data_IF_108299064224
#
_entry.id   IF_108299064224
#
_cell.length_a   1.000
_cell.length_b   1.000
_cell.length_c   1.000
_cell.angle_alpha   90.00
_cell.angle_beta   90.00
_cell.angle_gamma   90.00
#
_symmetry.space_group_name_H-M   'P 1'
#
loop_
_entity.id
_entity.type
_entity.pdbx_description
1 polymer ?
#
# COMPACT_ATOMS: atom_id res chain seq x y z
N UNK A 1 -62.67 -49.56 -32.22
CA UNK A 1 -61.28 -48.54 -32.06
C UNK A 1 -60.53 -48.35 -33.28
N UNK A 2 -60.41 -47.64 -34.26
CA UNK A 2 -59.81 -47.71 -35.54
C UNK A 2 -58.76 -47.39 -36.03
N UNK A 3 -57.62 -47.80 -36.04
CA UNK A 3 -56.18 -47.84 -36.01
C UNK A 3 -55.63 -46.74 -36.99
N UNK A 4 -56.99 -45.60 -38.13
CA UNK A 4 -56.43 -44.71 -38.69
C UNK A 4 -56.66 -43.95 -37.60
N UNK A 5 -57.22 -43.46 -36.61
CA UNK A 5 -57.17 -42.48 -35.33
C UNK A 5 -55.86 -42.62 -34.44
N UNK A 6 -55.44 -43.75 -34.21
CA UNK A 6 -53.97 -44.18 -33.65
C UNK A 6 -52.86 -43.37 -34.79
N UNK A 7 -52.74 -44.09 -35.93
CA UNK A 7 -51.98 -43.27 -36.89
C UNK A 7 -51.84 -41.98 -37.00
N UNK A 8 -53.32 -40.87 -36.96
CA UNK A 8 -52.97 -39.60 -36.92
C UNK A 8 -52.50 -38.68 -36.22
N UNK A 9 -53.19 -39.33 -34.55
CA UNK A 9 -52.91 -38.70 -33.54
C UNK A 9 -51.07 -39.05 -33.10
N UNK A 10 -50.58 -40.03 -33.69
CA UNK A 10 -49.21 -40.44 -33.78
C UNK A 10 -48.37 -39.62 -34.53
N UNK A 11 -48.36 -39.20 -35.67
CA UNK A 11 -47.95 -38.62 -36.43
C UNK A 11 -48.27 -36.97 -36.38
N UNK A 12 -49.27 -36.75 -35.81
CA UNK A 12 -49.60 -35.36 -35.11
C UNK A 12 -48.70 -34.46 -33.82
N UNK A 13 -48.43 -35.53 -32.61
CA UNK A 13 -47.07 -35.51 -31.85
C UNK A 13 -45.86 -35.88 -31.94
N UNK A 14 -45.70 -36.61 -33.42
CA UNK A 14 -44.16 -36.72 -33.56
C UNK A 14 -44.02 -35.32 -34.80
N UNK A 15 -45.20 -34.49 -35.20
CA UNK A 15 -44.74 -33.29 -35.73
C UNK A 15 -44.30 -31.91 -34.57
N UNK A 16 -45.60 -32.45 -33.40
CA UNK A 16 -45.23 -31.64 -32.81
C UNK A 16 -43.66 -31.77 -31.74
N UNK A 17 -43.11 -33.02 -30.98
CA UNK A 17 -42.21 -32.98 -31.05
C UNK A 17 -40.90 -32.66 -31.87
N UNK A 18 -40.98 -32.42 -33.10
CA UNK A 18 -39.83 -32.25 -33.71
C UNK A 18 -40.29 -31.13 -34.06
N UNK A 19 -41.32 -30.00 -33.59
CA UNK A 19 -41.23 -28.49 -33.57
C UNK A 19 -40.72 -27.73 -32.66
N UNK A 20 -41.10 -28.73 -31.18
CA UNK A 20 -40.28 -28.59 -30.07
C UNK A 20 -39.08 -28.34 -29.70
N UNK A 21 -38.09 -29.67 -30.76
CA UNK A 21 -37.01 -30.21 -30.78
C UNK A 21 -36.06 -29.23 -31.14
N UNK A 22 -36.64 -28.20 -32.46
CA UNK A 22 -36.36 -27.73 -33.06
C UNK A 22 -36.36 -26.38 -32.72
N UNK A 23 -37.20 -26.00 -32.18
CA UNK A 23 -37.20 -24.50 -31.48
C UNK A 23 -36.58 -24.69 -30.17
N UNK A 24 -36.41 -25.65 -29.33
CA UNK A 24 -35.46 -25.69 -28.15
C UNK A 24 -34.13 -25.82 -28.82
N UNK A 25 -33.86 -26.38 -30.10
CA UNK A 25 -32.05 -26.56 -30.60
C UNK A 25 -31.90 -24.55 -31.16
N UNK A 26 -33.03 -23.70 -31.40
CA UNK A 26 -32.83 -22.29 -31.65
C UNK A 26 -32.68 -21.96 -30.89
N UNK A 27 -33.43 -22.03 -29.48
CA UNK A 27 -32.75 -21.43 -28.42
C UNK A 27 -31.39 -21.82 -27.74
N UNK A 28 -30.73 -23.06 -27.58
CA UNK A 28 -29.82 -23.19 -27.28
C UNK A 28 -28.70 -22.64 -28.19
N UNK A 29 -29.18 -22.44 -29.49
CA UNK A 29 -28.09 -22.00 -30.52
C UNK A 29 -27.80 -20.78 -30.01
N UNK A 30 -28.89 -19.50 -29.77
CA UNK A 30 -29.01 -18.15 -29.42
C UNK A 30 -28.31 -17.70 -28.12
N UNK A 31 -28.62 -18.32 -26.90
CA UNK A 31 -27.81 -18.91 -25.74
C UNK A 31 -26.07 -19.32 -26.01
N UNK A 32 -25.98 -20.02 -26.33
CA UNK A 32 -24.43 -20.39 -26.95
C UNK A 32 -23.84 -19.32 -27.72
N UNK A 33 -24.57 -18.74 -28.71
CA UNK A 33 -23.66 -17.30 -29.60
C UNK A 33 -23.67 -16.03 -28.20
N UNK A 34 -24.70 -16.12 -27.61
CA UNK A 34 -24.38 -15.17 -26.47
C UNK A 34 -23.35 -15.28 -25.43
N UNK A 35 -23.37 -16.75 -25.25
CA UNK A 35 -22.27 -17.28 -24.36
C UNK A 35 -20.90 -16.90 -24.51
N UNK A 36 -20.72 -17.64 -25.88
CA UNK A 36 -18.91 -17.14 -26.85
C UNK A 36 -19.38 -15.69 -27.05
N UNK A 37 -20.50 -14.48 -27.12
CA UNK A 37 -20.30 -13.22 -26.94
C UNK A 37 -19.83 -12.75 -26.06
N UNK A 38 -19.79 -13.11 -24.34
CA UNK A 38 -20.11 -12.11 -23.04
C UNK A 38 -18.42 -13.38 -23.04
N UNK A 39 -18.24 -14.43 -23.35
CA UNK A 39 -16.87 -14.50 -23.19
C UNK A 39 -15.73 -13.88 -24.29
N UNK A 40 -16.16 -14.27 -25.50
CA UNK A 40 -15.26 -12.89 -26.11
C UNK A 40 -15.07 -11.41 -25.43
N UNK A 41 -16.25 -10.87 -24.98
CA UNK A 41 -15.53 -9.96 -24.93
C UNK A 41 -14.49 -9.34 -23.28
N UNK A 42 -15.16 -10.54 -22.18
CA UNK A 42 -14.27 -10.92 -21.43
C UNK A 42 -12.62 -11.04 -22.00
N UNK A 43 -12.69 -11.70 -22.88
CA UNK A 43 -11.10 -11.92 -23.31
C UNK A 43 -10.49 -10.92 -24.09
N UNK A 44 -11.25 -9.89 -24.61
CA UNK A 44 -10.97 -8.58 -25.54
C UNK A 44 -12.37 -7.39 -25.20
N UNK A 45 -11.78 -7.07 -23.77
CA UNK A 45 -12.45 -5.94 -23.57
C UNK A 45 -12.10 -4.87 -24.37
N UNK A 46 -11.16 -4.53 -24.90
CA UNK A 46 -11.12 -3.18 -25.79
C UNK A 46 -11.98 -3.18 -27.31
N UNK A 47 -12.80 -4.70 -27.20
CA UNK A 47 -13.65 -4.87 -28.44
C UNK A 47 -14.68 -4.73 -27.59
N UNK A 48 -15.39 -4.32 -26.35
CA UNK A 48 -16.24 -4.24 -25.64
C UNK A 48 -17.09 -2.71 -26.18
N UNK A 49 -17.99 -2.49 -26.84
CA UNK A 49 -18.85 -1.52 -27.14
C UNK A 49 -19.33 -0.54 -26.27
N UNK A 50 -19.02 0.28 -25.71
CA UNK A 50 -19.03 1.52 -25.01
C UNK A 50 -20.70 1.59 -23.89
N UNK A 51 -21.79 0.95 -24.94
CA UNK A 51 -22.79 0.45 -24.32
C UNK A 51 -22.86 -0.09 -23.06
N UNK A 52 -22.00 -1.78 -23.88
CA UNK A 52 -22.22 -2.99 -23.14
C UNK A 52 -21.16 -2.84 -21.66
N UNK A 53 -20.01 -1.70 -21.81
CA UNK A 53 -19.16 -1.85 -20.70
C UNK A 53 -19.57 -1.62 -19.66
N UNK A 54 -20.74 -0.79 -19.03
CA UNK A 54 -21.09 -1.12 -17.83
C UNK A 54 -21.24 -2.27 -17.35
N UNK A 55 -21.85 -2.93 -17.95
CA UNK A 55 -22.86 -4.55 -17.81
C UNK A 55 -21.55 -5.64 -17.66
N UNK A 56 -20.90 -5.29 -18.49
CA UNK A 56 -19.42 -6.50 -18.75
C UNK A 56 -18.76 -6.05 -17.57
N UNK A 57 -18.27 -4.90 -17.41
CA UNK A 57 -17.58 -4.69 -15.94
C UNK A 57 -18.24 -5.29 -14.55
N UNK A 58 -19.43 -5.13 -14.56
CA UNK A 58 -20.67 -5.21 -13.43
C UNK A 58 -20.82 -6.87 -13.06
N UNK A 59 -20.90 -7.88 -14.23
CA UNK A 59 -20.74 -9.07 -14.44
C UNK A 59 -19.30 -9.44 -14.10
N UNK A 60 -18.37 -8.83 -14.77
CA UNK A 60 -16.81 -9.03 -14.18
C UNK A 60 -16.21 -9.42 -12.91
N UNK A 61 -16.57 -7.81 -12.55
CA UNK A 61 -16.70 -7.52 -10.84
C UNK A 61 -17.15 -9.03 -9.48
N UNK A 62 -18.55 -8.93 -10.44
CA UNK A 62 -19.50 -9.83 -9.30
C UNK A 62 -19.27 -11.50 -9.60
N UNK A 63 -19.09 -12.10 -10.62
CA UNK A 63 -19.22 -13.22 -10.98
C UNK A 63 -18.01 -13.73 -11.61
N UNK A 64 -17.07 -13.05 -12.04
CA UNK A 64 -15.76 -13.58 -12.71
C UNK A 64 -14.44 -13.65 -12.06
N UNK A 65 -14.18 -12.34 -11.66
CA UNK A 65 -12.71 -11.57 -11.14
C UNK A 65 -12.80 -12.49 -9.91
N UNK A 66 -11.56 -13.57 -10.04
CA UNK A 66 -11.21 -13.70 -8.95
C UNK A 66 -10.54 -12.95 -7.79
N UNK A 67 -10.48 -13.33 -6.28
CA UNK A 67 -10.75 -12.09 -5.06
C UNK A 67 -9.16 -12.50 -4.28
N UNK A 68 -8.21 -12.33 -4.53
CA UNK A 68 -6.68 -12.17 -3.57
C UNK A 68 -6.93 -12.90 -2.52
N UNK A 69 -7.92 -11.87 -1.78
CA UNK A 69 -7.79 -12.10 -0.17
C UNK A 69 -8.34 -13.38 0.49
N UNK A 70 -8.96 -14.18 -0.43
CA UNK A 70 -9.69 -15.66 -0.76
C UNK A 70 -9.33 -16.52 -1.31
N UNK A 71 -8.13 -16.53 -1.61
CA UNK A 71 -7.93 -17.54 -2.31
C UNK A 71 -6.57 -18.78 -1.76
N UNK A 72 -7.61 -19.82 -1.59
CA UNK A 72 -6.68 -21.06 -0.73
C UNK A 72 -5.39 -21.37 -1.28
N UNK A 73 -4.04 -21.50 -0.41
CA UNK A 73 -2.83 -21.41 -1.07
C UNK A 73 -2.19 -20.10 -1.96
N UNK A 74 -3.17 -19.02 -1.69
CA UNK A 74 -2.15 -17.67 -1.31
C UNK A 74 -2.56 -16.74 -0.35
N UNK A 75 -3.30 -17.20 0.37
CA UNK A 75 -3.47 -16.59 1.73
C UNK A 75 -3.76 -17.61 2.62
N UNK A 76 -3.44 -17.45 3.91
CA UNK A 76 -4.00 -17.84 5.12
C UNK A 76 -4.70 -17.29 6.21
N UNK A 77 -5.32 -17.80 7.06
CA UNK A 77 -6.14 -17.43 7.73
C UNK A 77 -4.94 -16.49 9.00
N UNK A 78 -5.12 -15.18 9.71
CA UNK A 78 -4.37 -14.84 10.62
C UNK A 78 -5.13 -14.27 11.76
N UNK A 79 -5.09 -14.14 13.08
CA UNK A 79 -5.75 -14.11 14.35
C UNK A 79 -5.82 -12.68 14.30
N UNK A 80 -4.89 -11.82 13.72
CA UNK A 80 -4.76 -10.71 14.34
C UNK A 80 -5.00 -10.07 12.49
N UNK A 81 -5.18 -10.27 11.92
CA UNK A 81 -5.22 -9.57 10.74
C UNK A 81 -6.48 -10.11 9.31
N UNK A 82 -7.09 -11.32 10.19
CA UNK A 82 -8.13 -11.91 9.51
C UNK A 82 -7.58 -12.89 8.11
N UNK A 83 -6.60 -12.70 7.34
CA UNK A 83 -5.93 -13.19 6.49
C UNK A 83 -4.75 -12.52 6.07
N UNK A 84 -3.30 -13.30 6.08
CA UNK A 84 -2.15 -12.80 5.61
C UNK A 84 -1.74 -13.53 4.55
N UNK A 85 -0.86 -13.19 3.19
CA UNK A 85 -0.39 -13.75 2.55
C UNK A 85 0.84 -14.97 2.76
N UNK A 86 0.88 -16.06 2.02
CA UNK A 86 1.52 -17.27 1.91
C UNK A 86 3.22 -16.90 1.44
N UNK A 87 4.18 -17.12 2.26
CA UNK A 87 5.50 -16.45 2.07
C UNK A 87 5.92 -17.38 0.77
N UNK A 88 6.53 -16.80 -0.40
CA UNK A 88 7.19 -16.82 -1.11
C UNK A 88 6.85 -16.86 -2.65
N UNK A 89 6.51 -17.91 -3.82
CA UNK A 89 6.51 -17.23 -4.91
C UNK A 89 5.34 -17.99 -5.85
N UNK A 90 4.24 -17.00 -6.33
CA UNK A 90 3.13 -17.80 -6.68
C UNK A 90 2.79 -16.55 -8.20
N UNK A 91 1.78 -17.30 -8.58
CA UNK A 91 1.54 -16.37 -9.66
C UNK A 91 -0.53 -15.86 -9.73
N UNK A 92 -0.08 -14.71 -9.82
CA UNK A 92 -2.04 -14.84 -9.69
C UNK A 92 -2.28 -13.97 -11.00
N UNK A 93 -3.51 -13.78 -11.41
CA UNK A 93 -4.17 -14.16 -12.88
C UNK A 93 -5.67 -13.54 -12.50
N UNK A 94 -5.88 -12.62 -13.40
CA UNK A 94 -7.09 -12.43 -13.58
C UNK A 94 -7.42 -12.07 -15.27
N UNK A 95 -8.73 -11.60 -16.07
CA UNK A 95 -8.61 -11.79 -17.66
C UNK A 95 -7.97 -10.77 -18.36
N UNK A 96 -7.40 -9.93 -17.45
CA UNK A 96 -6.33 -8.67 -18.08
C UNK A 96 -5.00 -9.04 -17.47
N UNK A 97 -4.32 -9.35 -17.02
CA UNK A 97 -3.06 -10.03 -16.51
C UNK A 97 -3.01 -10.85 -15.85
N UNK A 98 -1.32 -11.21 -15.73
CA UNK A 98 -0.78 -12.56 -14.81
C UNK A 98 0.22 -12.14 -14.56
N UNK A 99 0.45 -11.97 -13.34
CA UNK A 99 1.60 -11.85 -12.46
C UNK A 99 2.19 -12.70 -11.54
N UNK A 100 3.41 -12.53 -11.17
CA UNK A 100 4.43 -12.47 -10.06
C UNK A 100 4.47 -12.12 -8.83
N UNK A 101 3.70 -12.51 -7.82
CA UNK A 101 3.76 -12.48 -6.94
C UNK A 101 5.11 -13.33 -5.96
N UNK A 102 5.77 -11.97 -5.10
CA UNK A 102 7.05 -12.85 -4.39
C UNK A 102 6.29 -11.88 -3.23
N UNK A 103 6.72 -12.60 -1.89
CA UNK A 103 5.88 -12.26 -0.65
C UNK A 103 6.71 -12.93 0.22
N UNK A 104 7.67 -11.88 1.34
CA UNK A 104 8.48 -12.43 2.02
C UNK A 104 7.76 -12.75 3.45
N UNK A 105 8.47 -13.37 4.14
CA UNK A 105 8.59 -14.10 5.30
C UNK A 105 7.44 -13.15 6.31
N UNK A 106 7.18 -11.67 6.05
CA UNK A 106 6.21 -11.48 6.92
C UNK A 106 4.44 -11.28 6.35
N UNK A 107 4.76 -12.01 5.29
CA UNK A 107 3.49 -12.11 4.14
C UNK A 107 3.40 -10.21 3.75
N UNK A 108 4.39 -9.64 3.35
CA UNK A 108 4.11 -8.82 2.86
C UNK A 108 4.48 -8.69 1.10
N UNK A 109 4.08 -8.44 0.06
CA UNK A 109 4.67 -8.92 -1.22
C UNK A 109 5.99 -7.67 -1.58
N UNK A 110 7.08 -8.07 -1.44
CA UNK A 110 8.26 -7.27 -1.36
C UNK A 110 9.63 -8.62 -0.72
N UNK A 111 10.25 -8.25 -1.21
CA UNK A 111 11.75 -9.23 -0.65
C UNK A 111 11.95 -8.80 0.70
N UNK A 112 13.11 -10.16 0.92
CA UNK A 112 13.29 -10.28 2.49
C UNK A 112 14.49 -8.88 3.05
N UNK A 113 15.27 -8.43 1.70
CA UNK A 113 16.28 -7.36 2.47
C UNK A 113 15.43 -6.58 2.80
N UNK A 114 14.06 -5.86 2.74
CA UNK A 114 13.19 -4.68 2.61
C UNK A 114 12.96 -4.80 3.88
N UNK A 115 12.67 -5.84 4.48
CA UNK A 115 12.13 -5.97 6.28
C UNK A 115 13.27 -5.76 7.03
N UNK A 116 14.78 -5.77 6.82
CA UNK A 116 15.96 -5.41 7.80
C UNK A 116 15.50 -4.45 8.13
N UNK A 117 15.96 -3.27 7.36
CA UNK A 117 15.89 -1.82 7.82
C UNK A 117 15.13 -0.50 6.60
N UNK A 118 14.10 -1.02 6.35
CA UNK A 118 13.33 0.41 5.70
C UNK A 118 13.82 1.53 5.96
N UNK A 119 13.55 2.69 4.67
CA UNK A 119 13.68 4.04 4.68
C UNK A 119 12.55 4.74 4.57
N UNK A 120 11.38 3.62 3.74
CA UNK A 120 10.30 4.08 3.29
C UNK A 120 9.40 3.33 3.11
N UNK A 121 8.12 3.26 4.07
CA UNK A 121 7.42 2.32 4.29
C UNK A 121 6.37 2.64 3.35
N UNK A 122 5.99 1.95 2.69
CA UNK A 122 4.39 1.73 2.39
C UNK A 122 2.69 1.05 2.39
N UNK A 123 2.46 2.09 3.05
CA UNK A 123 0.88 1.41 3.91
C UNK A 123 -0.33 1.73 2.32
N UNK A 124 -1.55 1.09 2.34
CA UNK A 124 -2.66 0.96 1.42
C UNK A 124 -3.14 -0.54 1.83
N UNK A 125 -4.24 -0.59 -0.04
CA UNK A 125 -4.92 -1.39 -0.15
C UNK A 125 -4.48 -2.23 -1.29
N UNK A 126 -5.07 -2.78 -2.36
CA UNK A 126 -5.19 -3.27 -3.53
C UNK A 126 -4.33 -2.63 -4.23
N UNK A 127 -4.77 -1.05 -4.32
CA UNK A 127 -3.62 -0.46 -5.50
C UNK A 127 -2.71 -0.19 -4.72
N UNK A 128 -2.02 0.12 -3.40
CA UNK A 128 -0.66 0.03 -3.08
C UNK A 128 -0.06 -1.28 -3.04
N UNK A 129 -0.78 -2.51 -2.92
CA UNK A 129 0.11 -3.60 -3.08
C UNK A 129 0.23 -4.19 -4.34
N UNK A 130 -0.45 -3.37 -5.59
CA UNK A 130 0.01 -3.36 -7.02
C UNK A 130 -0.71 -4.88 -7.49
N UNK A 131 -2.12 -4.78 -7.02
CA UNK A 131 -2.99 -5.72 -7.67
C UNK A 131 -3.05 -7.03 -8.92
N UNK A 132 -2.38 -5.33 -9.96
CA UNK A 132 -2.13 -6.53 -11.40
C UNK A 132 -1.28 -6.28 -12.05
N UNK A 133 -0.03 -5.95 -11.82
CA UNK A 133 0.93 -5.75 -12.20
C UNK A 133 1.98 -6.25 -11.65
N UNK A 134 3.55 -6.52 -11.95
CA UNK A 134 4.76 -7.24 -11.64
C UNK A 134 5.62 -6.60 -10.47
N UNK A 135 5.71 -7.01 -9.48
CA UNK A 135 6.52 -6.35 -8.38
C UNK A 135 7.39 -5.01 -8.53
N UNK A 136 8.30 -5.17 -9.79
CA UNK A 136 8.65 -4.19 -10.22
C UNK A 136 8.32 -3.11 -11.27
N UNK A 137 6.98 -2.91 -10.89
CA UNK A 137 5.86 -2.13 -11.85
C UNK A 137 4.98 -1.72 -10.48
N UNK A 138 5.28 -1.86 -9.11
CA UNK A 138 4.13 -1.26 -8.34
C UNK A 138 5.34 -0.06 -8.20
N UNK A 139 4.09 1.23 -7.99
CA UNK A 139 4.86 2.59 -7.61
C UNK A 139 5.86 2.76 -6.37
N UNK A 140 5.79 1.81 -5.00
CA UNK A 140 6.45 1.24 -4.39
C UNK A 140 7.90 0.78 -4.95
N UNK A 141 8.21 -0.31 -5.39
CA UNK A 141 9.54 -0.43 -6.09
C UNK A 141 10.18 0.90 -7.40
N UNK A 142 9.10 1.48 -7.92
CA UNK A 142 9.35 2.35 -8.47
C UNK A 142 10.28 3.82 -7.46
N UNK A 143 9.52 4.11 -6.61
CA UNK A 143 10.34 5.13 -5.77
C UNK A 143 11.95 4.26 -5.04
N UNK A 144 11.67 3.11 -4.90
CA UNK A 144 12.53 2.67 -4.41
C UNK A 144 14.11 2.64 -5.79
N UNK A 145 13.80 2.88 -6.80
CA UNK A 145 14.95 2.93 -7.83
C UNK A 145 15.23 4.43 -8.40
N UNK A 146 14.02 5.30 -7.59
CA UNK A 146 14.06 6.59 -8.11
C UNK A 146 14.56 7.86 -7.13
N UNK A 147 14.77 6.78 -6.03
CA UNK A 147 15.09 7.66 -4.44
C UNK A 147 16.81 6.94 -4.23
N UNK A 148 16.84 5.81 -4.38
CA UNK A 148 17.97 5.06 -3.88
C UNK A 148 18.01 4.53 -2.32
N UNK A 149 16.94 4.43 -1.87
CA UNK A 149 16.18 3.98 -0.44
C UNK A 149 16.30 2.73 -0.18
N UNK A 150 16.38 1.84 0.69
CA UNK A 150 15.17 0.98 0.73
C UNK A 150 13.91 1.24 0.97
N UNK A 151 12.91 0.27 0.34
CA UNK A 151 11.34 0.55 0.23
C UNK A 151 10.82 -0.36 0.62
N UNK A 152 9.62 -0.84 1.83
CA UNK A 152 9.36 -1.61 2.14
C UNK A 152 7.90 -1.68 1.85
N UNK A 153 6.77 -2.49 0.65
CA UNK A 153 5.42 -2.37 0.50
C UNK A 153 5.07 -3.59 1.46
N UNK A 154 4.05 -2.75 2.52
CA UNK A 154 3.37 -3.56 3.43
C UNK A 154 1.81 -3.74 2.76
N UNK A 155 1.72 -3.09 1.81
CA UNK A 155 -0.13 -2.57 1.45
C UNK A 155 -0.52 -4.08 1.72
N UNK A 156 -2.02 -4.32 1.64
CA UNK A 156 -2.36 -5.69 1.26
C UNK A 156 -3.94 -5.26 0.98
N UNK A 157 -4.28 -5.99 0.35
CA UNK A 157 -5.69 -5.87 -0.14
C UNK A 157 -6.68 -5.93 0.78
N UNK A 158 -7.61 -5.01 0.63
CA UNK A 158 -8.89 -4.66 1.37
C UNK A 158 -8.58 -4.66 3.21
N UNK A 159 -7.14 -3.69 3.66
CA UNK A 159 -6.94 -3.66 4.74
C UNK A 159 -7.16 -2.22 4.38
N UNK A 160 -7.68 -1.89 5.92
CA UNK A 160 -8.47 -0.37 5.94
C UNK A 160 -7.22 0.16 6.45
N UNK A 161 -6.78 1.37 7.38
CA UNK A 161 -5.82 1.64 7.99
C UNK A 161 -5.27 1.14 9.24
N UNK A 162 -6.50 0.79 10.08
CA UNK A 162 -6.45 -0.13 11.40
C UNK A 162 -5.64 -1.10 10.69
N UNK A 163 -6.12 -1.99 10.09
CA UNK A 163 -5.62 -2.87 9.47
C UNK A 163 -3.92 -2.97 8.82
N UNK A 164 -3.64 -1.87 8.44
CA UNK A 164 -2.12 -1.53 7.57
C UNK A 164 -1.45 -1.25 8.54
N UNK A 165 -2.32 -0.62 9.89
CA UNK A 165 -1.35 -0.37 10.91
C UNK A 165 -0.80 -1.22 12.35
N UNK A 166 -2.14 -2.39 12.50
CA UNK A 166 -1.98 -3.35 13.10
C UNK A 166 -0.63 -4.16 12.14
N UNK A 167 -0.73 -4.16 10.47
CA UNK A 167 0.65 -4.94 10.25
C UNK A 167 1.74 -4.36 10.51
N UNK A 168 1.75 -3.43 10.17
CA UNK A 168 2.96 -2.23 10.39
C UNK A 168 3.14 -2.62 11.89
N UNK A 169 2.96 -3.37 12.83
CA UNK A 169 3.52 -3.58 14.26
C UNK A 169 4.21 -4.55 14.46
N UNK A 170 4.27 -5.59 13.13
CA UNK A 170 5.22 -6.03 13.14
C UNK A 170 6.90 -6.38 12.18
N UNK A 171 6.86 -5.08 11.49
CA UNK A 171 7.82 -4.65 10.73
C UNK A 171 8.87 -4.10 11.66
N UNK A 172 10.04 -3.35 11.83
CA UNK A 172 11.05 -2.55 12.12
C UNK A 172 10.74 -1.48 11.25
N UNK A 173 10.13 -0.67 11.97
CA UNK A 173 10.07 0.56 11.70
C UNK A 173 11.22 1.82 12.01
N UNK A 174 12.53 1.29 12.57
CA UNK A 174 13.00 1.83 13.60
C UNK A 174 13.97 3.29 12.53
N UNK A 175 13.92 2.93 11.43
CA UNK A 175 15.18 3.32 10.58
C UNK A 175 13.98 4.11 9.51
N UNK A 176 12.43 4.65 9.81
CA UNK A 176 11.51 4.66 8.65
C UNK A 176 11.60 6.42 8.59
N UNK A 177 12.15 6.68 7.95
CA UNK A 177 12.59 8.67 7.37
C UNK A 177 10.85 9.17 6.90
N UNK A 178 10.20 7.65 5.97
CA UNK A 178 8.90 8.14 5.21
C UNK A 178 8.24 7.26 5.39
N UNK A 179 6.93 7.63 5.41
CA UNK A 179 5.73 6.62 5.45
C UNK A 179 4.62 7.34 4.73
N UNK A 180 4.39 6.30 3.49
CA UNK A 180 3.30 6.73 2.46
C UNK A 180 2.23 5.56 2.09
N UNK A 181 1.03 6.03 2.77
CA UNK A 181 -0.47 6.06 3.01
C UNK A 181 -1.42 6.10 1.89
N UNK A 182 -1.48 5.34 1.17
CA UNK A 182 -2.51 5.34 0.96
C UNK A 182 -3.76 5.01 1.14
N UNK A 183 -4.30 5.87 0.83
CA UNK A 183 -5.90 5.87 1.87
C UNK A 183 -6.92 5.45 0.62
N UNK A 184 -8.13 4.64 1.35
CA UNK A 184 -8.46 4.15 0.25
C UNK A 184 -10.75 4.59 0.84
N UNK A 185 -11.36 4.96 0.31
CA UNK A 185 -13.02 5.30 1.36
C UNK A 185 -13.62 4.24 1.56
N UNK A 186 -13.11 2.87 1.22
CA UNK A 186 -13.36 1.64 1.86
C UNK A 186 -12.93 1.34 2.93
N UNK A 187 -11.96 1.85 3.45
CA UNK A 187 -11.37 1.83 5.02
C UNK A 187 -12.39 2.60 5.93
N UNK A 188 -13.31 3.39 5.68
CA UNK A 188 -14.48 3.86 6.66
C UNK A 188 -14.98 3.14 7.74
N UNK A 189 -15.76 2.22 7.00
CA UNK A 189 -16.46 0.99 8.05
C UNK A 189 -15.42 0.32 9.01
N UNK A 190 -14.07 -0.20 8.51
CA UNK A 190 -13.14 -0.75 9.43
C UNK A 190 -12.68 0.67 10.31
N UNK A 191 -12.24 1.22 10.05
CA UNK A 191 -11.73 2.73 10.58
C UNK A 191 -12.48 3.13 11.81
N UNK A 192 -13.64 2.95 11.79
CA UNK A 192 -14.82 3.73 12.51
C UNK A 192 -15.09 2.67 13.69
N UNK A 193 -15.05 1.22 13.13
CA UNK A 193 -15.36 -0.06 13.87
C UNK A 193 -14.05 -0.18 15.04
N UNK A 194 -12.82 0.27 14.86
CA UNK A 194 -11.51 0.02 15.27
C UNK A 194 -11.82 1.04 16.60
N UNK A 195 -11.81 2.57 15.92
CA UNK A 195 -12.13 3.79 16.75
C UNK A 195 -13.12 3.09 17.79
N UNK A 196 -14.09 2.87 17.51
CA UNK A 196 -15.42 2.35 18.58
C UNK A 196 -14.76 2.08 19.14
N UNK A 197 -14.11 0.80 19.16
CA UNK A 197 -13.78 -0.72 19.73
C UNK A 197 -12.48 -0.56 20.54
N UNK A 198 -11.91 0.24 21.08
CA UNK A 198 -11.23 0.64 21.98
C UNK A 198 -10.04 0.47 21.46
N UNK A 199 -9.90 1.09 20.12
CA UNK A 199 -8.78 0.68 19.19
C UNK A 199 -8.30 -1.05 18.93
N UNK A 200 -9.02 -1.97 19.08
CA UNK A 200 -8.92 -3.24 18.93
C UNK A 200 -9.78 -3.69 17.83
N UNK A 201 -8.68 -4.52 16.49
CA UNK A 201 -9.02 -5.31 15.42
C UNK A 201 -10.29 -6.03 15.68
N UNK A 202 -11.30 -6.04 15.64
CA UNK A 202 -12.01 -6.97 15.29
C UNK A 202 -12.52 -8.20 14.07
N UNK A 203 -11.74 -9.12 14.48
CA UNK A 203 -11.05 -10.50 13.36
C UNK A 203 -12.24 -11.16 13.37
N UNK A 204 -12.39 -11.93 12.80
CA UNK A 204 -13.62 -12.59 12.52
C UNK A 204 -12.68 -14.12 12.90
N UNK A 205 -13.36 -15.40 13.10
CA UNK A 205 -12.69 -16.63 12.70
C UNK A 205 -12.01 -17.66 12.00
N UNK A 206 -11.41 -18.73 12.07
CA UNK A 206 -10.96 -19.47 10.72
C UNK A 206 -11.88 -19.58 10.44
N UNK A 207 -13.28 -20.18 10.68
CA UNK A 207 -13.96 -20.75 10.11
C UNK A 207 -15.24 -19.65 9.49
N UNK A 208 -15.36 -18.37 9.47
CA UNK A 208 -15.67 -17.28 8.69
C UNK A 208 -14.76 -17.21 7.41
N UNK A 209 -12.93 -17.64 7.47
CA UNK A 209 -12.36 -17.15 6.46
C UNK A 209 -12.28 -18.02 5.38
N UNK A 210 -13.03 -19.46 5.78
CA UNK A 210 -12.60 -20.96 5.15
C UNK A 210 -13.98 -20.92 4.30
N UNK A 211 -15.11 -20.33 4.99
CA UNK A 211 -16.23 -20.06 4.43
C UNK A 211 -16.72 -18.80 3.21
N UNK A 212 -15.16 -17.60 3.47
CA UNK A 212 -15.50 -16.74 2.41
C UNK A 212 -14.48 -17.47 1.00
N UNK A 213 -13.37 -17.91 1.24
CA UNK A 213 -12.54 -18.47 0.90
C UNK A 213 -13.51 -19.39 -0.42
N UNK A 214 -14.48 -20.67 0.04
CA UNK A 214 -15.01 -21.76 -0.49
C UNK A 214 -16.20 -20.55 -1.38
N UNK A 215 -16.72 -19.72 -0.84
CA UNK A 215 -17.32 -19.07 -1.49
C UNK A 215 -17.14 -18.44 -2.50
N UNK A 216 -15.99 -17.06 -2.58
CA UNK A 216 -15.25 -17.38 -3.94
C UNK A 216 -15.24 -18.08 -4.54
N UNK A 217 -14.04 -19.17 -4.63
CA UNK A 217 -14.59 -20.31 -5.33
C UNK A 217 -15.87 -20.74 -6.52
N UNK A 218 -16.95 -21.03 -5.63
CA UNK A 218 -17.81 -21.36 -6.01
C UNK A 218 -18.67 -20.03 -6.87
N UNK A 219 -18.56 -19.09 -6.63
CA UNK A 219 -18.48 -17.76 -7.20
C UNK A 219 -18.18 -17.70 -8.71
N UNK A 220 -16.82 -17.73 -9.10
CA UNK A 220 -16.33 -18.07 -10.04
C UNK A 220 -16.16 -19.20 -10.52
N UNK A 221 -16.65 -20.32 -10.07
CA UNK A 221 -16.50 -21.62 -11.02
C UNK A 221 -17.26 -21.96 -11.96
N UNK A 222 -17.11 -22.28 -13.42
CA UNK A 222 -17.75 -21.69 -14.36
C UNK A 222 -19.01 -23.17 -14.50
N UNK A 223 -20.18 -22.92 -15.05
CA UNK A 223 -21.18 -23.61 -15.23
C UNK A 223 -21.78 -23.47 -16.71
N UNK A 224 -22.25 -24.00 -17.37
CA UNK A 224 -22.93 -24.01 -18.39
C UNK A 224 -23.71 -22.47 -18.70
N UNK A 225 -23.55 -21.92 -19.60
CA UNK A 225 -24.39 -21.13 -19.58
C UNK A 225 -24.24 -19.77 -18.62
N UNK A 226 -23.00 -20.00 -17.61
CA UNK A 226 -22.93 -19.02 -16.52
C UNK A 226 -22.90 -17.62 -16.75
N UNK A 227 -22.29 -17.12 -17.90
CA UNK A 227 -22.32 -15.68 -18.40
C UNK A 227 -23.23 -14.58 -18.49
N UNK A 228 -24.11 -15.78 -19.61
CA UNK A 228 -24.98 -15.57 -20.09
C UNK A 228 -26.58 -15.44 -19.07
N UNK A 229 -26.75 -15.87 -18.08
CA UNK A 229 -27.56 -16.82 -17.02
C UNK A 229 -27.27 -15.64 -15.88
N UNK A 230 -26.75 -15.39 -15.65
CA UNK A 230 -25.88 -14.18 -14.26
C UNK A 230 -25.94 -13.44 -15.04
N UNK A 231 -25.79 -12.34 -16.00
CA UNK A 231 -26.26 -11.51 -16.88
C UNK A 231 -27.60 -10.86 -16.36
N UNK A 232 -28.43 -12.25 -17.40
CA UNK A 232 -29.87 -12.21 -16.87
C UNK A 232 -30.56 -11.99 -15.80
N UNK A 233 -29.71 -12.84 -14.65
CA UNK A 233 -30.09 -12.47 -13.15
C UNK A 233 -30.03 -11.80 -12.59
N UNK A 234 -28.52 -10.69 -12.88
CA UNK A 234 -28.37 -9.48 -12.32
C UNK A 234 -29.35 -8.33 -12.65
N UNK A 235 -29.69 -8.24 -14.40
CA UNK A 235 -30.79 -7.90 -14.99
C UNK A 235 -31.87 -7.47 -14.24
N UNK A 236 -32.82 -8.96 -14.29
CA UNK A 236 -33.70 -9.04 -13.50
C UNK A 236 -33.58 -8.70 -12.04
N UNK A 237 -33.09 -8.87 -11.45
CA UNK A 237 -32.52 -8.15 -9.94
C UNK A 237 -32.63 -6.92 -9.45
N UNK A 238 -32.13 -6.37 -10.74
CA UNK A 238 -32.30 -4.43 -10.80
C UNK A 238 -33.25 -3.94 -11.24
N UNK A 239 -34.32 -4.81 -12.33
CA UNK A 239 -35.77 -4.52 -11.86
C UNK A 239 -36.27 -4.27 -10.79
N UNK A 240 -36.43 -5.51 -10.08
CA UNK A 240 -37.14 -5.83 -9.30
C UNK A 240 -36.96 -4.67 -8.13
N UNK A 241 -35.70 -4.66 -7.66
CA UNK A 241 -34.80 -3.60 -6.45
C UNK A 241 -35.29 -2.06 -6.55
N UNK A 242 -35.32 -1.89 -8.43
CA UNK A 242 -36.28 -0.76 -8.65
C UNK A 242 -37.31 0.01 -8.62
N UNK A 243 -38.10 -1.25 -7.53
CA UNK A 243 -39.40 -0.88 -6.36
C UNK A 243 -38.48 0.03 -4.98
N UNK A 244 -39.23 1.00 -4.33
CA UNK A 244 -38.51 2.15 -3.17
C UNK A 244 -38.58 0.84 -1.88
N UNK A 245 -37.04 0.23 -1.87
CA UNK A 245 -36.72 -0.29 -0.19
C UNK A 245 -36.83 1.04 0.61
N UNK A 246 -37.74 0.93 1.39
CA UNK A 246 -37.61 1.38 2.91
C UNK A 246 -36.36 0.39 3.08
N UNK A 247 -35.11 1.10 3.03
CA UNK A 247 -33.98 0.49 3.95
C UNK A 247 -34.09 0.80 5.30
N UNK A 248 -34.48 0.56 6.55
CA UNK A 248 -34.53 0.18 7.94
C UNK A 248 -32.76 0.10 7.19
N UNK A 249 -32.18 1.55 7.62
CA UNK A 249 -30.86 1.41 8.27
C UNK A 249 -30.67 1.25 9.71
N UNK A 250 -30.47 0.20 10.57
CA UNK A 250 -30.24 0.71 11.31
C UNK A 250 -28.45 0.88 11.59
N UNK A 251 -28.55 2.01 11.85
CA UNK A 251 -27.59 2.65 12.20
C UNK A 251 -27.49 4.25 13.09
N UNK A 252 -27.38 4.08 14.31
CA UNK A 252 -27.61 5.27 15.31
C UNK A 252 -26.92 6.40 14.65
N UNK A 253 -27.52 7.29 13.93
CA UNK A 253 -26.74 8.38 13.14
C UNK A 253 -25.83 9.27 13.97
N UNK A 254 -25.79 9.40 15.29
CA UNK A 254 -25.77 10.05 16.43
C UNK A 254 -24.28 10.32 16.61
N UNK A 255 -23.53 9.58 16.21
CA UNK A 255 -22.10 9.00 16.87
C UNK A 255 -20.94 8.60 16.07
N UNK A 256 -21.60 8.47 14.96
CA UNK A 256 -20.23 8.02 13.64
C UNK A 256 -19.38 8.87 13.58
N UNK A 257 -18.11 8.49 13.76
CA UNK A 257 -16.45 9.11 13.55
C UNK A 257 -16.61 9.31 11.58
N UNK A 258 -16.09 10.70 11.44
CA UNK A 258 -16.18 10.84 9.73
C UNK A 258 -14.78 10.28 9.37
N UNK A 259 -14.26 10.20 8.21
CA UNK A 259 -13.10 9.02 7.64
C UNK A 259 -11.71 10.09 7.69
N UNK A 260 -11.84 11.43 8.10
CA UNK A 260 -10.81 12.27 8.59
C UNK A 260 -10.10 12.01 9.90
N UNK A 261 -11.19 12.04 10.83
CA UNK A 261 -11.12 12.29 11.85
C UNK A 261 -10.87 10.46 12.42
N UNK A 262 -11.40 9.48 11.88
CA UNK A 262 -10.78 8.07 12.40
C UNK A 262 -9.63 7.83 11.87
N UNK A 263 -9.10 8.41 10.42
CA UNK A 263 -7.53 8.07 9.93
C UNK A 263 -6.84 8.64 11.09
N UNK A 264 -7.24 9.65 11.11
CA UNK A 264 -6.41 11.01 12.24
C UNK A 264 -5.84 10.26 13.49
N UNK A 265 -6.86 9.61 14.07
CA UNK A 265 -7.31 9.04 15.58
C UNK A 265 -6.37 7.95 15.43
N UNK A 266 -6.65 6.39 14.24
CA UNK A 266 -5.40 5.75 14.51
C UNK A 266 -4.45 5.95 13.77
N UNK A 267 -3.98 6.97 13.46
CA UNK A 267 -2.19 6.70 12.50
C UNK A 267 -1.82 8.18 13.33
N UNK A 268 -2.40 8.82 14.64
CA UNK A 268 -1.87 9.36 15.72
C UNK A 268 -1.43 9.05 16.71
N UNK A 269 -2.56 7.60 17.11
CA UNK A 269 -2.78 6.88 18.18
C UNK A 269 -1.25 5.96 17.69
N UNK A 270 -0.83 5.39 16.88
CA UNK A 270 0.11 4.81 16.60
C UNK A 270 1.44 4.36 16.93
N UNK A 271 1.98 3.11 18.09
CA UNK A 271 3.54 3.48 18.30
C UNK A 271 4.46 2.73 17.37
N UNK A 272 3.88 2.23 16.29
CA UNK A 272 4.89 1.66 15.14
C UNK A 272 4.98 2.83 14.57
N UNK A 273 4.29 4.12 14.32
CA UNK A 273 5.06 5.12 13.51
C UNK A 273 6.02 5.77 14.29
N UNK A 274 7.34 5.63 14.08
CA UNK A 274 8.56 6.58 14.57
C UNK A 274 7.91 8.36 14.92
N UNK A 275 8.59 9.05 15.74
CA UNK A 275 8.25 10.68 15.80
C UNK A 275 8.51 11.23 14.90
N UNK A 276 9.95 10.93 14.21
CA UNK A 276 10.85 11.92 13.13
C UNK A 276 10.43 11.36 11.88
N UNK A 277 9.42 10.10 11.48
CA UNK A 277 8.82 10.21 10.47
C UNK A 277 7.88 10.81 9.57
N UNK A 278 8.49 11.29 8.14
CA UNK A 278 7.60 11.99 7.62
C UNK A 278 6.64 11.29 6.94
N UNK A 279 5.18 11.35 7.31
CA UNK A 279 4.03 10.61 6.67
C UNK A 279 3.46 11.62 5.23
N UNK A 280 3.40 10.63 4.75
CA UNK A 280 3.09 11.23 2.88
C UNK A 280 1.74 10.97 2.72
N UNK A 281 0.47 11.15 2.95
CA UNK A 281 -0.74 10.32 2.20
C UNK A 281 -1.21 10.95 0.84
N UNK A 282 -2.40 10.13 0.58
CA UNK A 282 -2.54 10.25 -0.76
C UNK A 282 -3.89 9.30 -1.04
N UNK A 283 -5.16 9.37 -1.45
CA UNK A 283 -6.43 8.90 -1.62
C UNK A 283 -6.44 8.33 -3.12
N UNK A 284 -6.86 7.42 -3.47
CA UNK A 284 -6.94 6.52 -4.54
C UNK A 284 -8.69 5.69 -4.46
N UNK A 285 -8.95 5.63 -5.58
CA UNK A 285 -10.38 5.11 -5.41
C UNK A 285 -10.47 4.70 -6.95
N UNK A 286 -11.77 3.58 -7.44
CA UNK A 286 -11.87 3.15 -8.64
C UNK A 286 -11.55 3.87 -9.66
N UNK A 287 -12.94 5.11 -10.30
CA UNK A 287 -13.59 5.56 -10.71
C UNK A 287 -12.71 7.10 -11.18
N UNK A 288 -12.88 7.94 -9.62
CA UNK A 288 -12.17 9.54 -9.54
C UNK A 288 -11.27 9.19 -8.63
N UNK A 289 -10.75 9.83 -8.60
CA UNK A 289 -9.86 10.85 -7.59
C UNK A 289 -10.50 11.84 -7.06
N UNK A 290 -11.20 11.79 -5.95
CA UNK A 290 -11.98 12.91 -5.21
C UNK A 290 -10.89 13.13 -3.93
N UNK A 291 -10.30 14.78 -3.85
CA UNK A 291 -9.97 15.62 -3.13
C UNK A 291 -10.37 15.58 -1.99
N UNK A 292 -11.77 15.28 -2.03
CA UNK A 292 -12.62 15.49 -0.47
C UNK A 292 -11.99 14.61 1.02
N UNK A 293 -11.13 14.03 0.55
CA UNK A 293 -10.86 13.61 1.74
C UNK A 293 -9.36 14.08 2.13
N UNK A 294 -8.60 14.53 1.85
CA UNK A 294 -7.47 15.11 1.63
C UNK A 294 -7.87 16.77 2.65
N UNK A 295 -8.90 17.00 1.41
CA UNK A 295 -9.62 18.39 2.24
C UNK A 295 -9.88 18.34 3.36
N UNK A 296 -10.62 17.44 3.61
CA UNK A 296 -11.37 16.75 4.88
C UNK A 296 -10.08 16.48 6.34
N UNK A 297 -9.11 16.22 5.75
CA UNK A 297 -7.51 15.77 6.91
C UNK A 297 -6.97 16.80 6.77
N UNK A 298 -6.48 17.46 5.95
CA UNK A 298 -5.83 18.97 6.36
C UNK A 298 -6.76 20.00 7.19
N UNK A 299 -8.33 19.67 6.92
CA UNK A 299 -8.80 20.74 7.89
C UNK A 299 -8.57 20.74 9.37
N UNK A 300 -8.36 19.61 9.37
CA UNK A 300 -8.81 18.81 10.99
C UNK A 300 -7.13 19.11 11.27
N UNK A 301 -5.91 18.78 10.71
CA UNK A 301 -4.79 19.14 11.29
C UNK A 301 -4.61 20.96 11.16
N UNK A 302 -4.99 21.56 10.47
CA UNK A 302 -5.00 22.78 10.86
C UNK A 302 -5.78 23.34 12.28
N UNK A 303 -6.53 22.93 12.92
CA UNK A 303 -7.19 22.89 14.06
C UNK A 303 -5.84 22.53 15.03
N UNK A 304 -5.38 21.65 15.17
CA UNK A 304 -4.20 21.31 15.71
C UNK A 304 -2.95 22.03 15.07
N UNK A 305 -2.48 22.81 14.95
CA UNK A 305 -1.54 24.06 14.17
C UNK A 305 -0.40 23.22 15.49
N UNK A 306 1.13 22.92 15.21
CA UNK A 306 2.39 22.66 15.56
C UNK A 306 1.77 21.25 16.81
N UNK A 307 0.70 20.24 16.30
CA UNK A 307 0.91 18.95 16.81
C UNK A 307 1.77 18.21 16.09
N UNK A 308 2.52 16.95 16.68
CA UNK A 308 3.61 16.07 16.02
C UNK A 308 2.82 15.96 14.52
N UNK A 309 1.53 15.43 14.11
CA UNK A 309 0.98 14.93 12.95
C UNK A 309 1.18 16.41 12.15
N UNK A 310 0.35 17.26 12.74
CA UNK A 310 0.16 18.49 11.61
C UNK A 310 1.81 18.73 10.74
N UNK A 311 2.57 18.74 11.68
CA UNK A 311 4.29 19.09 11.00
C UNK A 311 5.26 17.84 10.30
N UNK A 312 4.52 16.76 10.75
CA UNK A 312 5.32 15.62 9.74
C UNK A 312 3.94 14.80 8.66
N UNK A 313 2.92 15.37 8.50
CA UNK A 313 1.80 15.06 7.32
C UNK A 313 1.65 15.51 5.88
N UNK A 314 2.49 15.22 5.33
CA UNK A 314 1.48 16.38 3.62
C UNK A 314 1.07 15.23 2.73
N UNK A 315 0.42 15.91 1.77
CA UNK A 315 -0.53 14.92 0.88
C UNK A 315 0.04 15.31 -0.83
N UNK A 316 -0.41 14.54 -1.25
CA UNK A 316 -0.16 14.29 -2.72
C UNK A 316 -1.41 14.24 -3.50
N UNK A 317 -1.79 15.06 -4.43
CA UNK A 317 -3.05 15.72 -5.38
C UNK A 317 -2.84 14.35 -6.00
N UNK A 318 -3.81 13.64 -6.55
CA UNK A 318 -3.35 12.99 -8.09
C UNK A 318 -4.53 13.25 -8.92
N UNK A 319 -5.67 14.29 -8.25
CA UNK A 319 -6.92 14.71 -9.24
C UNK A 319 -6.43 15.49 -10.77
N UNK A 320 -6.68 14.77 -11.78
CA UNK A 320 -6.17 15.11 -13.11
C UNK A 320 -5.32 14.38 -13.39
N UNK A 321 -4.15 13.22 -12.65
CA UNK A 321 -2.92 13.24 -12.96
C UNK A 321 -3.37 11.92 -13.32
N UNK A 322 -4.75 10.98 -13.35
CA UNK A 322 -4.90 9.70 -13.86
C UNK A 322 -6.13 9.41 -14.73
N UNK A 323 -6.35 9.08 -15.76
CA UNK A 323 -7.26 9.10 -16.75
C UNK A 323 -7.64 7.30 -16.91
N UNK A 324 -8.23 7.05 -17.50
CA UNK A 324 -9.05 5.81 -18.26
C UNK A 324 -7.53 4.56 -18.73
N UNK A 325 -6.79 5.11 -19.30
CA UNK A 325 -5.16 4.55 -19.73
C UNK A 325 -4.45 3.91 -18.80
N UNK A 326 -4.33 4.64 -17.39
CA UNK A 326 -3.96 3.99 -16.43
C UNK A 326 -4.47 3.45 -15.82
N UNK A 327 -5.70 2.11 -15.89
CA UNK A 327 -6.27 1.05 -15.62
C UNK A 327 -6.61 0.36 -16.56
N UNK A 328 -7.35 -0.85 -16.11
CA UNK A 328 -7.47 -2.22 -17.04
C UNK A 328 -8.65 -1.45 -17.27
N UNK A 329 -9.40 -2.47 -18.50
CA UNK A 329 -10.48 -1.93 -19.37
C UNK A 329 -12.02 -2.72 -17.90
N UNK A 330 -11.91 -3.98 -17.71
CA UNK A 330 -12.87 -4.83 -17.05
C UNK A 330 -12.70 -4.46 -15.44
N UNK A 331 -11.42 -4.42 -14.94
CA UNK A 331 -10.65 -4.27 -13.84
C UNK A 331 -10.09 -2.51 -13.35
N UNK A 332 -10.90 -2.13 -12.68
CA UNK A 332 -10.55 -0.83 -12.31
C UNK A 332 -9.23 -0.23 -11.53
N UNK A 333 -8.10 -1.26 -11.40
CA UNK A 333 -7.09 -1.35 -10.67
C UNK A 333 -6.32 -0.28 -11.96
N UNK A 334 -5.30 -0.05 -11.00
CA UNK A 334 -4.22 0.66 -11.58
C UNK A 334 -3.46 -0.72 -12.71
N UNK A 335 -3.58 -0.25 -13.61
CA UNK A 335 -2.06 -0.79 -14.69
C UNK A 335 -0.70 -0.62 -14.65
N UNK A 336 0.14 -1.06 -15.30
CA UNK A 336 1.86 -0.45 -15.43
C UNK A 336 1.78 0.92 -15.01
N UNK A 337 1.12 1.28 -16.14
CA UNK A 337 1.32 2.86 -16.66
C UNK A 337 0.60 3.87 -15.38
N UNK A 338 -0.36 3.40 -14.81
CA UNK A 338 -1.24 4.22 -13.87
C UNK A 338 -0.23 3.68 -12.46
N UNK A 339 0.32 2.68 -12.31
CA UNK A 339 1.19 2.91 -11.05
C UNK A 339 2.85 3.41 -11.01
N UNK A 340 2.93 3.66 -12.40
CA UNK A 340 3.88 4.90 -12.91
C UNK A 340 3.30 6.35 -12.25
N UNK A 341 2.73 6.74 -12.97
CA UNK A 341 2.00 8.22 -12.60
C UNK A 341 1.76 8.13 -12.03
N UNK A 342 1.44 7.61 -10.49
CA UNK A 342 1.61 7.43 -9.23
C UNK A 342 2.54 7.90 -8.12
N UNK A 343 3.93 6.91 -9.11
CA UNK A 343 5.05 7.03 -8.57
C UNK A 343 6.08 8.07 -9.17
N UNK A 344 5.45 8.65 -10.39
CA UNK A 344 6.39 9.76 -10.40
C UNK A 344 5.83 10.58 -9.62
N UNK A 345 4.26 11.27 -9.19
CA UNK A 345 3.89 12.39 -8.03
C UNK A 345 4.33 11.90 -6.94
N UNK A 346 4.88 10.85 -6.18
CA UNK A 346 5.30 10.39 -5.17
C UNK A 346 6.90 11.02 -5.15
N UNK A 347 7.29 10.08 -6.16
CA UNK A 347 9.10 10.92 -6.63
C UNK A 347 8.99 12.43 -6.41
N UNK A 348 8.34 13.31 -7.15
CA UNK A 348 8.42 14.69 -7.52
C UNK A 348 7.80 15.59 -6.06
N UNK A 349 6.75 14.79 -5.13
CA UNK A 349 6.19 15.38 -4.01
C UNK A 349 7.74 14.98 -2.71
N UNK A 350 8.15 14.00 -2.74
CA UNK A 350 9.30 13.96 -1.67
C UNK A 350 10.81 14.59 -2.08
N UNK A 351 11.14 14.87 -3.43
CA UNK A 351 11.70 15.38 -4.03
C UNK A 351 11.86 17.22 -3.71
N UNK A 352 10.17 17.73 -3.30
CA UNK A 352 10.24 18.88 -3.09
C UNK A 352 9.80 18.88 -1.58
N UNK A 353 10.10 17.88 -0.77
CA UNK A 353 9.78 17.72 0.76
C UNK A 353 11.15 18.18 1.01
N UNK A 354 11.31 19.56 0.96
CA UNK A 354 12.94 20.44 1.14
C UNK A 354 12.62 19.82 2.58
N UNK A 355 13.49 19.15 3.78
CA UNK A 355 14.05 18.77 4.97
C UNK A 355 14.31 20.09 5.67
N UNK A 356 13.97 20.59 6.94
CA UNK A 356 14.36 21.46 7.66
C UNK A 356 15.65 22.05 7.07
N UNK A 357 15.79 23.61 6.55
CA UNK A 357 17.11 23.99 6.66
C UNK A 357 16.84 24.83 7.60
N UNK A 358 18.41 25.18 8.29
CA UNK A 358 18.55 26.27 9.09
C UNK A 358 19.30 25.50 10.75
N UNK A 359 19.59 26.27 11.61
CA UNK A 359 20.28 26.21 12.63
C UNK A 359 20.09 25.49 13.67
N UNK A 360 20.13 24.32 14.28
CA UNK A 360 19.06 23.73 15.09
C UNK A 360 20.58 23.80 16.83
N UNK A 361 19.69 23.93 17.99
CA UNK A 361 20.33 23.80 18.99
C UNK A 361 19.13 23.30 19.78
N UNK A 362 19.81 21.78 20.90
CA UNK A 362 19.06 20.97 21.43
C UNK A 362 19.92 21.69 23.06
N UNK A 363 19.07 21.50 24.17
CA UNK A 363 19.65 21.55 25.34
C UNK A 363 19.64 20.47 26.43
N UNK A 364 20.48 20.61 27.50
CA UNK A 364 20.01 19.36 28.67
C UNK A 364 18.86 19.78 29.48
N UNK A 365 18.64 18.97 30.11
CA UNK A 365 17.08 19.17 31.14
C UNK A 365 17.49 20.58 32.48
N UNK A 366 18.79 20.73 32.58
CA UNK A 366 19.60 21.18 32.88
C UNK A 366 19.61 22.96 32.22
N UNK A 367 18.91 23.12 31.26
CA UNK A 367 19.41 24.48 30.11
C UNK A 367 20.60 24.71 29.65
N UNK A 368 21.64 23.75 29.98
CA UNK A 368 22.76 23.67 29.26
C UNK A 368 22.63 23.53 27.61
N UNK A 369 23.58 23.87 26.87
CA UNK A 369 23.60 23.71 25.59
C UNK A 369 23.73 22.14 25.23
N UNK A 370 23.27 21.19 24.50
CA UNK A 370 24.00 19.68 23.96
C UNK A 370 24.34 19.89 22.89
N UNK A 371 23.64 20.21 21.83
CA UNK A 371 23.87 19.85 20.26
C UNK A 371 23.93 21.30 19.95
N UNK A 372 24.86 21.68 18.68
CA UNK A 372 24.62 22.82 17.81
C UNK A 372 24.80 22.20 16.05
N UNK A 373 24.27 22.60 15.35
CA UNK A 373 24.15 22.16 14.03
C UNK A 373 23.49 22.52 13.18
N UNK A 374 24.12 22.80 12.02
CA UNK A 374 23.45 23.48 10.81
C UNK A 374 22.58 22.31 9.72
N UNK A 375 21.38 22.74 9.23
CA UNK A 375 20.89 21.77 8.08
C UNK A 375 20.41 22.30 7.17
N UNK A 376 20.72 21.53 5.75
CA UNK A 376 20.73 21.92 4.42
C UNK A 376 19.33 20.73 4.26
N UNK A 377 18.36 21.18 3.39
CA UNK A 377 17.50 20.26 3.31
C UNK A 377 17.34 18.72 4.33
N UNK A 378 17.10 19.40 5.58
CA UNK A 378 17.04 18.24 6.10
C UNK A 378 18.22 17.51 6.92
N UNK A 379 19.03 17.46 6.16
CA UNK A 379 20.30 17.01 6.20
C UNK A 379 21.33 17.72 6.94
N UNK A 380 22.24 17.28 8.11
CA UNK A 380 23.46 17.96 8.80
C UNK A 380 24.29 18.68 7.54
N UNK A 381 24.66 19.95 7.32
CA UNK A 381 25.30 20.69 6.88
C UNK A 381 26.56 21.49 7.89
N UNK A 382 27.57 21.44 7.65
CA UNK A 382 28.55 22.16 7.89
C UNK A 382 29.27 21.82 9.87
N UNK A 383 29.65 22.39 10.60
CA UNK A 383 30.19 22.02 11.85
C UNK A 383 28.82 21.62 12.42
N UNK A 384 29.02 19.97 13.06
CA UNK A 384 28.37 20.06 14.17
C UNK A 384 29.09 19.99 15.48
N UNK A 385 28.54 20.24 16.53
CA UNK A 385 29.08 20.66 17.91
C UNK A 385 28.39 19.80 19.09
N UNK A 386 28.94 18.99 19.98
CA UNK A 386 28.40 18.66 20.84
C UNK A 386 28.92 19.20 21.89
N UNK A 387 28.18 19.07 23.45
CA UNK A 387 29.00 20.27 24.60
C UNK A 387 28.40 18.92 25.76
N UNK A 388 29.75 18.62 26.85
CA UNK A 388 28.94 17.96 28.09
C UNK A 388 28.12 19.14 28.82
N UNK A 389 27.72 18.71 29.74
CA UNK A 389 26.67 19.21 30.44
C UNK A 389 27.35 20.61 31.61
N UNK A 390 28.50 20.28 31.65
CA UNK A 390 29.41 21.62 32.18
C UNK A 390 29.54 22.47 31.08
N UNK A 391 29.60 22.27 30.00
CA UNK A 391 29.85 23.28 28.98
C UNK A 391 30.99 23.25 28.03
N UNK A 392 31.82 22.14 28.37
CA UNK A 392 32.75 22.36 27.43
C UNK A 392 32.51 21.26 26.29
N UNK A 393 33.46 21.24 25.17
CA UNK A 393 33.39 20.30 24.10
C UNK A 393 33.27 19.42 24.36
N UNK A 394 32.40 18.38 23.63
CA UNK A 394 32.38 16.84 23.81
C UNK A 394 33.05 15.98 22.14
N UNK A 395 32.82 16.97 21.59
CA UNK A 395 32.50 16.75 19.61
C UNK A 395 32.74 17.69 18.69
N UNK A 396 33.27 17.57 17.83
CA UNK A 396 32.99 18.39 17.03
C UNK A 396 33.18 17.48 15.57
N UNK A 397 32.45 17.94 14.90
CA UNK A 397 32.42 16.96 13.00
C UNK A 397 32.17 17.98 12.03
N UNK A 398 32.31 17.42 11.05
CA UNK A 398 31.93 18.43 9.44
C UNK A 398 30.88 17.22 9.21
N UNK A 399 30.10 17.75 8.55
CA UNK A 399 28.71 17.14 7.54
C UNK A 399 28.63 18.01 6.69
N UNK A 400 28.29 16.92 5.54
CA UNK A 400 27.88 17.86 4.24
C UNK A 400 26.84 16.49 3.13
N UNK A 401 25.72 17.34 3.30
CA UNK A 401 24.83 16.30 2.79
C UNK A 401 24.01 15.31 3.73
N UNK A 402 24.71 15.32 5.05
CA UNK A 402 23.92 14.33 6.09
C UNK A 402 25.05 13.40 6.37
N UNK A 403 25.73 13.21 5.55
CA UNK A 403 27.14 12.62 5.82
C UNK A 403 28.67 13.23 6.91
N UNK A 404 29.15 12.32 7.60
CA UNK A 404 30.43 12.91 7.89
C UNK A 404 31.23 12.95 6.77
N UNK A 405 31.95 14.39 6.73
CA UNK A 405 32.78 14.76 5.62
C UNK A 405 33.17 16.07 6.32
N UNK A 406 34.77 15.31 6.34
CA UNK A 406 35.82 16.32 7.20
C UNK A 406 36.34 15.61 8.17
N UNK A 407 37.24 16.48 8.80
CA UNK A 407 37.71 15.82 10.26
C UNK A 407 36.49 15.57 11.82
N UNK A 408 36.56 14.67 12.16
CA UNK A 408 35.86 14.68 13.63
C UNK A 408 37.02 14.90 14.66
N UNK A 409 36.55 15.68 15.86
CA UNK A 409 37.41 15.23 17.01
C UNK A 409 36.44 15.35 18.57
N UNK A 410 36.78 14.35 19.26
CA UNK A 410 36.57 13.47 20.36
C UNK A 410 37.39 14.63 21.57
N UNK A 411 36.87 15.42 22.33
CA UNK A 411 37.37 15.73 23.19
C UNK A 411 37.17 15.07 24.96
N UNK A 412 37.88 14.88 26.03
CA UNK A 412 37.49 14.22 27.45
C UNK A 412 36.81 15.48 27.94
N UNK A 413 36.28 14.95 29.19
CA UNK A 413 35.52 16.22 30.05
C UNK A 413 36.25 17.29 30.44
N UNK A 414 37.82 17.40 30.19
CA UNK A 414 39.08 18.23 30.84
C UNK A 414 39.11 19.33 29.80
N UNK A 415 38.93 18.58 28.41
CA UNK A 415 39.05 19.50 27.22
C UNK A 415 40.18 18.90 26.18
N UNK A 416 40.94 17.52 26.45
CA UNK A 416 42.16 16.97 26.02
C UNK A 416 41.29 16.23 25.02
N UNK A 417 41.83 16.48 23.78
CA UNK A 417 41.81 15.44 22.21
C UNK A 417 42.02 13.92 22.97
N UNK A 418 40.98 13.41 22.67
CA UNK A 418 41.46 11.59 22.74
C UNK A 418 41.33 11.31 21.65
N UNK A 419 40.64 11.83 20.34
CA UNK A 419 40.56 11.06 19.07
C UNK A 419 40.09 11.98 17.69
N UNK A 420 41.38 11.93 16.70
CA UNK A 420 40.91 12.60 15.35
C UNK A 420 40.72 11.69 14.46
N UNK A 421 39.24 11.52 13.47
CA UNK A 421 38.93 10.96 12.47
C UNK A 421 38.94 11.71 11.26
N UNK A 422 39.21 11.18 9.98
CA UNK A 422 39.26 12.02 8.91
C UNK A 422 38.02 11.15 8.03
N UNK A 423 37.01 11.63 7.43
CA UNK A 423 35.91 11.51 6.95
C UNK A 423 35.66 12.13 5.46
N UNK A 424 34.91 11.36 4.40
CA UNK A 424 34.45 11.29 3.10
C UNK A 424 33.40 11.06 3.16
N UNK A 425 32.30 11.57 2.92
CA UNK A 425 30.75 10.68 2.41
C UNK A 425 30.66 9.82 3.35
N UNK A 426 30.81 10.23 4.92
CA UNK A 426 30.38 8.97 5.86
C UNK A 426 31.21 8.17 6.12
N UNK A 427 32.03 7.86 5.55
CA UNK A 427 32.90 6.58 5.63
C UNK A 427 34.63 7.55 5.86
N UNK A 428 35.48 6.38 6.97
CA UNK A 428 36.82 7.22 6.75
C UNK A 428 37.58 7.03 5.75
N UNK A 429 38.28 8.05 5.47
CA UNK A 429 38.99 8.10 4.82
C UNK A 429 40.11 9.46 5.09
N UNK A 430 41.18 8.97 5.21
CA UNK A 430 42.12 9.83 5.27
C UNK A 430 42.82 9.09 7.26
N UNK A 431 43.96 10.05 7.79
CA UNK A 431 43.77 9.22 8.91
C UNK A 431 42.87 9.20 10.49
N UNK A 432 42.93 8.47 10.76
CA UNK A 432 41.94 8.21 12.72
C UNK A 432 43.07 7.87 13.26
N UNK A 433 43.67 8.93 14.09
CA UNK A 433 44.20 8.86 15.44
C UNK A 433 43.76 8.76 16.80
N UNK A 434 43.84 7.89 17.47
CA UNK A 434 43.51 8.13 19.23
C UNK A 434 44.97 8.46 19.93
N UNK A 435 44.53 9.22 20.98
CA UNK A 435 45.43 9.80 21.29
C UNK A 435 44.99 9.38 23.26
N UNK A 436 46.23 9.03 24.27
CA UNK A 436 46.05 8.86 25.71
C UNK A 436 46.97 10.00 26.32
N UNK A 437 46.85 9.50 27.45
CA UNK A 437 47.71 10.79 28.46
C UNK A 437 48.77 10.77 28.00
N UNK A 438 49.48 10.02 27.44
CA UNK A 438 51.17 10.00 26.85
C UNK A 438 51.50 10.22 25.44
N UNK A 439 50.71 10.97 24.82
CA UNK A 439 50.13 11.18 23.34
C UNK A 439 49.08 9.87 22.62
N UNK A 440 50.49 10.02 21.28
CA UNK A 440 49.54 9.11 20.46
C UNK A 440 49.71 7.53 20.80
N UNK A 441 48.54 7.04 20.64
CA UNK A 441 48.57 5.81 21.01
C UNK A 441 48.37 4.80 19.70
N UNK A 442 47.64 5.30 18.47
CA UNK A 442 47.42 4.56 17.38
C UNK A 442 47.04 5.79 16.57
N UNK A 443 47.79 5.44 14.98
CA UNK A 443 47.32 6.11 13.68
C UNK A 443 47.13 5.22 12.94
N UNK A 444 45.84 5.19 12.05
CA UNK A 444 45.43 4.73 11.43
C UNK A 444 44.87 4.82 9.79
N UNK A 445 45.66 5.09 8.53
CA UNK A 445 45.09 5.72 7.53
C UNK A 445 44.28 4.96 6.98
N UNK A 446 43.13 5.57 6.10
CA UNK A 446 41.57 4.45 5.72
C UNK A 446 41.24 5.22 4.43
N UNK A 447 41.61 4.51 3.34
CA UNK A 447 40.66 4.86 1.62
C UNK A 447 39.52 4.74 1.96
N UNK A 448 38.33 5.12 1.92
CA UNK A 448 36.75 4.73 1.90
C UNK A 448 35.99 3.29 2.66
N UNK A 449 36.98 3.45 4.12
CA UNK A 449 36.29 2.57 5.12
C UNK A 449 37.12 2.01 5.00
N UNK A 450 38.19 1.32 4.36
CA UNK A 450 39.15 0.55 4.06
C UNK A 450 40.63 0.76 4.83
N UNK A 451 41.37 -0.06 5.67
CA UNK A 451 42.36 0.12 6.00
C UNK A 451 43.70 0.17 4.99
N UNK A 452 44.50 0.89 5.11
CA UNK A 452 45.64 0.88 3.80
C UNK A 452 46.36 1.05 4.90
N UNK A 453 46.84 1.55 5.76
CA UNK A 453 48.06 1.58 7.09
C UNK A 453 47.51 1.85 8.62
N UNK A 454 48.73 1.24 9.62
CA UNK A 454 48.54 1.11 10.22
C UNK A 454 49.37 1.21 11.58
N UNK A 455 49.83 2.38 12.06
CA UNK A 455 51.07 2.65 13.23
C UNK A 455 50.22 2.60 14.67
N UNK A 456 50.76 2.10 15.16
CA UNK A 456 50.37 1.67 17.17
C UNK A 456 51.96 1.67 17.36
N UNK A 457 51.58 2.50 18.74
CA UNK A 457 52.54 2.98 19.43
C UNK A 457 53.40 1.54 20.79
#
# INVERSE_FOLDING_TARGET
MNTGDSKRLTGEITKRIGALAFGLGLVLLMLTGAELYVEFLLENPAACPDGLLPTVRHYYEHHDRDVFQTHKGRTHFDSDLFYAMNPGRFTFSNREFSNVFEVNSAGFRDDEISLLHPEVVVLGDSYAMGWGVDNGQTFASLIEEGLDLSVLNTAVSSYGTAREITALSRVNTTEMDYLIIQYCPNDLTENQNFVSGDHELIVSGEAVYDDACAAIERKIAYFPFKHTVSILQSALRRNRDAAPRNTLHDSNPARAIGAAAAFLDIVGGSESIPKHTQIIVFSLEAEKVDGSFIEQVTARLDLEYGSSLHDRMTFVDLSGHLDKSHRYILDPHLNAAGQRAVADRLLDHIAQLNRPTGFKEWSYPSGAPAITCAYVDGLKEGLFTAFWENGGVSRTSWYKRGARNGLETDFSRGGFKIAERAYLEGRLHGWSTIFGDDGLIERTYYERGEIVDSVSK
#
